data_IF_970444290731
#
_entry.id   IF_970444290731
#
_cell.length_a   1.000
_cell.length_b   1.000
_cell.length_c   1.000
_cell.angle_alpha   90.00
_cell.angle_beta   90.00
_cell.angle_gamma   90.00
#
_symmetry.space_group_name_H-M   'P 1'
#
loop_
_entity.id
_entity.type
_entity.pdbx_description
1 polymer ?
#
# COMPACT_ATOMS: atom_id res chain seq x y z
N UNK A 1 13.97 -23.01 5.33
CA UNK A 1 13.02 -22.29 4.87
C UNK A 1 12.99 -20.91 5.48
N UNK A 2 13.36 -19.74 5.24
CA UNK A 2 12.88 -18.77 5.89
C UNK A 2 11.16 -18.51 5.43
N UNK A 3 10.28 -19.15 6.36
CA UNK A 3 9.16 -18.38 5.64
C UNK A 3 8.65 -16.90 5.35
N UNK A 4 7.58 -16.11 4.57
CA UNK A 4 7.53 -15.10 4.29
C UNK A 4 6.97 -14.58 5.45
N UNK A 5 7.21 -13.62 6.08
CA UNK A 5 7.00 -13.15 7.92
C UNK A 5 5.66 -12.37 7.29
N UNK A 6 5.36 -11.84 6.01
CA UNK A 6 4.21 -10.87 5.79
C UNK A 6 3.27 -11.88 5.53
N UNK A 7 2.47 -12.11 5.80
CA UNK A 7 1.28 -13.08 5.47
C UNK A 7 -0.21 -12.21 5.99
N UNK A 8 -1.41 -12.87 4.89
CA UNK A 8 -2.48 -11.87 5.57
C UNK A 8 -3.02 -12.99 6.73
N UNK A 9 -3.47 -12.38 7.54
CA UNK A 9 -4.21 -12.38 8.82
C UNK A 9 -6.01 -12.17 9.17
N UNK A 10 -6.07 -13.06 9.95
CA UNK A 10 -7.52 -12.27 10.28
C UNK A 10 -7.81 -11.13 11.59
N UNK A 11 -6.73 -10.81 11.51
CA UNK A 11 -7.00 -9.73 12.38
C UNK A 11 -7.50 -8.40 12.04
N UNK A 12 -8.68 -7.75 12.48
CA UNK A 12 -9.77 -6.55 12.07
C UNK A 12 -8.73 -5.40 11.35
N UNK A 13 -8.84 -4.98 10.26
CA UNK A 13 -8.05 -3.52 9.99
C UNK A 13 -8.50 -2.93 10.89
N UNK A 14 -9.98 -2.47 11.16
CA UNK A 14 -10.39 -1.22 11.56
C UNK A 14 -10.17 -1.68 13.15
N UNK A 15 -9.97 -2.53 14.17
CA UNK A 15 -9.50 -2.30 15.45
C UNK A 15 -7.68 -2.32 15.45
N UNK A 16 -7.24 -2.30 14.48
CA UNK A 16 -5.78 -2.20 13.70
C UNK A 16 -5.34 -0.15 13.57
N UNK A 17 -6.05 0.16 12.67
CA UNK A 17 -6.36 1.82 12.79
C UNK A 17 -7.11 2.28 13.66
N UNK A 18 -7.77 1.83 15.26
CA UNK A 18 -8.46 2.25 15.98
C UNK A 18 -7.01 2.65 17.27
N UNK A 19 -6.38 1.65 17.04
CA UNK A 19 -5.12 1.14 18.31
C UNK A 19 -4.20 2.88 17.67
N UNK A 20 -4.49 3.30 16.39
CA UNK A 20 -3.48 4.67 16.07
C UNK A 20 -3.68 5.81 17.38
N UNK A 21 -2.84 5.71 17.99
CA UNK A 21 -2.75 7.02 18.94
C UNK A 21 -3.18 8.49 18.46
N UNK A 22 -3.13 8.59 17.45
CA UNK A 22 -3.35 10.17 16.84
C UNK A 22 -4.73 10.25 15.90
N UNK A 23 -5.43 11.03 16.62
CA UNK A 23 -6.49 10.74 16.11
C UNK A 23 -6.67 11.49 14.71
N UNK A 24 -5.44 12.23 14.05
CA UNK A 24 -5.79 12.99 12.96
C UNK A 24 -4.82 11.88 12.26
N UNK A 25 -4.00 10.54 12.46
CA UNK A 25 -3.79 9.76 11.81
C UNK A 25 -4.53 8.63 11.87
N UNK A 26 -5.45 8.44 12.32
CA UNK A 26 -6.29 7.52 12.68
C UNK A 26 -7.38 8.01 11.30
N UNK A 27 -7.79 9.24 11.33
CA UNK A 27 -8.19 9.67 10.00
C UNK A 27 -7.83 9.66 8.72
N UNK A 28 -7.12 10.01 8.78
CA UNK A 28 -5.88 9.27 7.38
C UNK A 28 -5.87 8.30 7.05
N UNK A 29 -5.52 7.72 8.43
CA UNK A 29 -5.57 5.42 7.98
C UNK A 29 -6.81 5.25 7.41
N UNK A 30 -8.46 5.62 8.25
CA UNK A 30 -9.56 5.27 7.36
C UNK A 30 -9.59 5.76 5.74
N UNK A 31 -9.90 7.11 5.77
CA UNK A 31 -9.44 7.60 4.65
C UNK A 31 -8.69 7.27 3.57
N UNK A 32 -7.52 6.92 3.99
CA UNK A 32 -6.79 6.47 2.61
C UNK A 32 -7.45 4.82 2.57
N UNK A 33 -7.86 3.84 3.67
CA UNK A 33 -7.82 2.57 3.45
C UNK A 33 -9.31 2.55 2.10
N UNK A 34 -10.45 3.38 2.69
CA UNK A 34 -11.43 3.49 1.93
C UNK A 34 -10.90 4.06 0.33
N UNK A 35 -9.91 5.16 -0.01
CA UNK A 35 -9.58 5.20 -0.93
C UNK A 35 -8.93 3.80 -1.70
N UNK A 36 -7.99 3.16 -1.02
CA UNK A 36 -7.74 2.17 -2.14
C UNK A 36 -9.02 1.02 -1.90
N UNK A 37 -9.53 0.77 -1.14
CA UNK A 37 -10.89 -0.09 -1.75
C UNK A 37 -11.65 0.48 -2.63
N UNK A 38 -11.63 1.71 -2.80
CA UNK A 38 -12.50 2.01 -3.93
C UNK A 38 -11.32 2.14 -5.57
N UNK A 39 -10.04 2.38 -5.53
CA UNK A 39 -9.68 2.33 -6.57
C UNK A 39 -8.77 0.90 -6.60
N UNK A 40 -8.59 0.20 -6.00
CA UNK A 40 -8.31 -1.56 -5.99
C UNK A 40 -9.65 -2.09 -6.34
N UNK A 41 -10.70 -1.90 -5.63
CA UNK A 41 -12.56 -2.79 -5.64
C UNK A 41 -11.90 -4.02 -4.78
N UNK A 42 -10.59 -4.67 -3.96
CA UNK A 42 -10.32 -4.88 -2.83
C UNK A 42 -10.67 -4.71 -1.40
N UNK A 43 -10.83 -5.45 -0.67
CA UNK A 43 -10.95 -5.40 1.09
C UNK A 43 -9.70 -5.23 1.26
N UNK A 44 -9.89 -4.14 2.23
CA UNK A 44 -8.32 -4.64 2.98
C UNK A 44 -8.11 -5.75 3.97
N UNK A 45 -7.06 -6.20 3.96
CA UNK A 45 -6.53 -7.28 5.08
C UNK A 45 -5.30 -6.95 5.63
N UNK A 46 -5.57 -7.47 6.73
CA UNK A 46 -4.14 -7.20 7.69
C UNK A 46 -3.02 -8.13 7.47
N UNK A 47 -1.66 -7.76 6.90
CA UNK A 47 -0.84 -8.64 6.38
C UNK A 47 0.26 -8.16 7.78
N UNK A 48 0.82 -9.89 8.25
CA UNK A 48 1.43 -9.49 9.88
C UNK A 48 1.26 -8.43 11.08
N UNK A 49 2.15 -7.97 11.64
CA UNK A 49 1.81 -7.27 12.69
C UNK A 49 1.27 -5.65 12.53
N UNK A 50 1.60 -5.14 10.82
CA UNK A 50 1.41 -3.76 10.59
C UNK A 50 1.05 -2.98 9.31
N UNK A 51 1.01 -3.85 8.33
CA UNK A 51 0.50 -3.78 6.64
C UNK A 51 -0.94 -3.80 6.69
N UNK A 52 -2.03 -2.93 6.24
CA UNK A 52 -2.78 -3.37 5.36
C UNK A 52 -2.86 -3.52 4.32
N UNK A 53 -3.28 -4.59 3.33
CA UNK A 53 -3.04 -4.78 1.82
C UNK A 53 -4.09 -5.25 1.24
N UNK A 54 -4.26 -5.09 0.27
CA UNK A 54 -4.97 -4.83 -1.06
C UNK A 54 -4.98 -5.65 -2.01
N UNK A 55 -5.67 -6.96 -2.49
CA UNK A 55 -5.34 -7.80 -3.26
C UNK A 55 -4.20 -8.94 -2.84
N UNK A 56 -3.88 -9.41 -3.80
CA UNK A 56 -2.58 -10.22 -3.51
C UNK A 56 -2.03 -10.78 -5.10
N UNK A 57 -0.69 -10.97 -4.88
CA UNK A 57 0.16 -11.62 -6.47
C UNK A 57 1.00 -12.80 -5.86
N UNK A 58 1.22 -13.55 -6.85
CA UNK A 58 2.54 -14.45 -6.10
C UNK A 58 3.59 -14.09 -7.35
N UNK A 59 4.90 -14.00 -6.18
CA UNK A 59 5.88 -13.86 -6.91
C UNK A 59 6.67 -14.88 -6.71
N UNK A 60 7.78 -15.43 -8.00
CA UNK A 60 8.64 -15.95 -7.93
C UNK A 60 9.82 -15.58 -8.71
N UNK A 61 11.36 -15.73 -8.18
CA UNK A 61 12.41 -15.49 -8.41
C UNK A 61 13.23 -16.45 -9.08
N UNK A 62 14.02 -16.07 -9.59
CA UNK A 62 14.54 -17.15 -11.00
C UNK A 62 15.82 -18.01 -9.32
N UNK A 63 15.67 -17.76 -8.41
CA UNK A 63 16.50 -18.56 -7.77
C UNK A 63 15.75 -19.56 -6.63
N UNK A 64 14.18 -19.54 -7.26
CA UNK A 64 13.48 -20.48 -7.15
C UNK A 64 12.44 -20.65 -5.74
N UNK A 65 12.89 -19.68 -5.41
CA UNK A 65 12.13 -18.43 -4.04
C UNK A 65 10.54 -17.98 -4.54
N UNK A 66 10.17 -18.16 -4.21
CA UNK A 66 8.30 -17.60 -4.35
C UNK A 66 7.50 -17.25 -3.22
N UNK A 67 6.43 -17.37 -3.20
CA UNK A 67 5.36 -16.99 -2.01
C UNK A 67 4.76 -15.52 -2.83
N UNK A 68 3.61 -15.20 -1.29
CA UNK A 68 2.82 -14.10 -1.92
C UNK A 68 2.68 -12.86 -1.31
N UNK A 69 2.43 -11.96 -1.38
CA UNK A 69 2.35 -10.61 -1.34
C UNK A 69 1.47 -9.77 -1.76
N UNK A 70 1.35 -9.06 -1.15
CA UNK A 70 0.00 -7.50 -0.88
C UNK A 70 0.26 -6.76 -2.57
N UNK A 71 -0.82 -6.94 -3.09
CA UNK A 71 -0.43 -5.77 -4.61
C UNK A 71 0.17 -4.52 -3.69
N UNK A 72 -0.79 -3.85 -3.25
CA UNK A 72 -0.76 -2.12 -2.83
C UNK A 72 -1.04 -2.58 -1.58
N UNK A 73 -0.88 -1.49 -0.61
CA UNK A 73 -0.84 -1.18 1.13
C UNK A 73 -0.88 -0.09 1.49
N UNK A 74 -1.13 0.65 2.81
CA UNK A 74 -0.35 1.16 3.59
C UNK A 74 -0.09 0.86 5.31
N UNK A 75 0.87 1.27 5.75
CA UNK A 75 1.26 1.34 7.13
C UNK A 75 0.93 2.48 8.18
N UNK A 76 0.08 2.92 8.68
CA UNK A 76 0.21 4.07 9.56
C UNK A 76 1.03 4.03 10.56
N UNK A 77 2.69 4.08 10.39
CA UNK A 77 3.71 4.42 11.49
C UNK A 77 3.28 5.13 12.18
N UNK A 78 3.75 5.16 13.38
CA UNK A 78 4.09 6.46 14.27
C UNK A 78 5.14 7.28 13.50
N UNK A 79 6.34 7.54 12.86
CA UNK A 79 6.75 8.53 11.92
C UNK A 79 6.16 9.04 11.05
N UNK A 80 5.23 8.03 10.47
CA UNK A 80 4.81 8.21 8.87
C UNK A 80 3.53 7.48 8.96
N UNK A 81 2.96 7.87 7.47
CA UNK A 81 2.15 6.85 6.91
C UNK A 81 3.02 6.35 5.37
N UNK A 82 3.41 4.89 5.39
CA UNK A 82 4.02 4.25 4.36
C UNK A 82 2.65 3.78 3.17
N UNK A 83 2.84 4.02 2.40
CA UNK A 83 2.20 3.55 1.48
C UNK A 83 3.06 2.25 0.47
N UNK A 84 2.69 1.47 0.11
CA UNK A 84 3.21 0.59 -0.62
C UNK A 84 2.48 0.13 -1.91
N UNK A 85 2.95 0.89 -2.44
CA UNK A 85 2.99 1.25 -4.01
C UNK A 85 3.93 0.36 -5.17
N UNK A 86 3.75 -0.99 -5.26
CA UNK A 86 4.71 -2.04 -5.62
C UNK A 86 4.40 -1.79 -7.13
N UNK A 87 5.45 -1.87 -7.85
CA UNK A 87 5.09 -1.00 -9.30
C UNK A 87 5.53 0.64 -9.62
N UNK A 88 5.20 1.86 -8.68
CA UNK A 88 5.71 3.14 -9.00
C UNK A 88 6.75 3.69 -9.33
N UNK A 89 7.93 2.31 -9.28
CA UNK A 89 9.66 2.71 -9.10
C UNK A 89 9.68 2.02 -10.77
N UNK A 90 8.75 1.22 -11.36
CA UNK A 90 9.44 0.95 -12.57
C UNK A 90 9.12 0.81 -14.10
N UNK A 91 7.69 2.16 -13.68
CA UNK A 91 7.03 3.31 -14.52
C UNK A 91 7.32 4.29 -14.57
N UNK A 92 7.35 5.26 -15.55
CA UNK A 92 7.84 6.51 -15.12
C UNK A 92 6.60 7.56 -14.88
N UNK A 93 6.40 6.99 -13.34
CA UNK A 93 5.15 7.91 -13.06
C UNK A 93 5.70 9.15 -12.30
N UNK A 94 7.12 9.96 -12.76
CA UNK A 94 6.91 11.17 -12.45
C UNK A 94 6.39 12.33 -12.38
N UNK A 95 5.60 12.02 -13.73
CA UNK A 95 4.52 13.19 -14.04
C UNK A 95 3.47 13.56 -12.27
N UNK A 96 3.26 12.40 -12.21
CA UNK A 96 1.79 12.17 -11.27
C UNK A 96 2.62 12.13 -9.91
N UNK A 97 4.38 12.17 -9.63
CA UNK A 97 4.81 12.55 -8.27
C UNK A 97 5.38 13.87 -8.09
N UNK A 98 5.54 14.63 -9.40
CA UNK A 98 5.80 16.15 -9.68
C UNK A 98 4.15 16.67 -8.84
N UNK A 99 3.34 16.07 -9.50
CA UNK A 99 2.11 16.70 -8.62
C UNK A 99 1.25 16.50 -7.08
N UNK A 100 2.09 15.49 -6.99
CA UNK A 100 1.63 14.70 -5.60
C UNK A 100 1.74 15.67 -4.62
N UNK A 101 2.23 16.69 -4.19
CA UNK A 101 2.67 17.39 -3.04
C UNK A 101 3.79 16.93 -2.21
N UNK A 102 3.96 16.95 -0.84
CA UNK A 102 5.04 16.62 0.07
C UNK A 102 4.70 15.15 0.33
N UNK A 103 5.78 14.85 0.31
CA UNK A 103 6.09 13.27 0.36
C UNK A 103 7.95 12.58 0.65
N UNK A 104 8.72 11.63 0.82
CA UNK A 104 9.60 11.09 0.21
C UNK A 104 9.61 9.78 -0.01
N UNK A 105 10.28 8.91 -1.03
CA UNK A 105 9.92 7.91 -1.37
C UNK A 105 11.31 6.83 -0.72
N UNK A 106 11.09 5.64 -1.24
CA UNK A 106 11.77 4.81 -0.42
C UNK A 106 11.88 3.32 -1.62
N UNK A 107 12.80 2.26 -1.56
CA UNK A 107 12.51 2.05 -2.72
C UNK A 107 11.55 1.01 -3.08
N UNK A 108 10.19 1.32 -2.47
CA UNK A 108 9.30 0.30 -2.71
C UNK A 108 7.86 1.22 -2.43
N UNK A 109 8.28 2.42 -1.85
CA UNK A 109 7.09 2.92 -0.60
C UNK A 109 7.50 4.32 -1.25
N UNK A 110 6.37 4.77 -0.94
CA UNK A 110 5.80 6.57 -0.68
C UNK A 110 5.62 6.58 0.74
N UNK A 111 6.62 7.58 1.43
CA UNK A 111 5.94 8.00 2.37
C UNK A 111 5.23 9.52 3.07
N UNK A 112 4.17 9.63 3.73
CA UNK A 112 3.52 10.87 3.73
C UNK A 112 3.23 11.03 5.37
N UNK A 113 3.48 12.36 5.88
CA UNK A 113 3.19 12.57 7.25
C UNK A 113 1.60 12.31 7.87
N UNK A 114 1.24 13.21 6.57
CA UNK A 114 -0.31 13.19 6.98
C UNK A 114 -0.96 13.12 5.61
N UNK A 115 -2.55 12.77 5.32
CA UNK A 115 -3.44 12.67 4.01
C UNK A 115 -3.45 14.06 3.31
N UNK A 116 -3.38 15.33 4.11
CA UNK A 116 -3.30 16.65 3.97
C UNK A 116 -2.05 17.25 3.40
N UNK A 117 -0.90 16.31 3.26
CA UNK A 117 -0.01 16.58 2.56
C UNK A 117 0.26 16.20 1.32
N UNK A 118 -0.42 15.73 0.56
CA UNK A 118 -0.44 15.10 -0.63
C UNK A 118 -1.97 15.59 -1.57
N UNK A 119 -1.95 16.03 -2.31
CA UNK A 119 -3.22 15.69 -3.51
C UNK A 119 -3.84 14.38 -3.96
N UNK A 120 -5.11 14.34 -2.95
CA UNK A 120 -6.17 13.25 -3.29
C UNK A 120 -6.14 12.18 -4.67
N UNK A 121 -6.14 13.42 -5.28
CA UNK A 121 -7.18 13.28 -6.90
C UNK A 121 -5.57 12.68 -7.01
N UNK A 122 -4.91 13.14 -7.51
CA UNK A 122 -3.50 12.21 -7.97
C UNK A 122 -2.88 11.03 -7.10
N UNK A 123 -2.80 11.03 -5.92
CA UNK A 123 -2.96 9.85 -4.89
C UNK A 123 -3.91 8.40 -5.40
N UNK A 124 -5.12 8.75 -5.66
CA UNK A 124 -6.01 7.92 -6.36
C UNK A 124 -5.68 7.42 -7.71
N UNK A 125 -4.68 8.42 -8.37
CA UNK A 125 -4.16 8.20 -9.98
C UNK A 125 -3.43 6.94 -9.80
N UNK A 126 -2.16 7.68 -8.63
CA UNK A 126 -1.04 6.86 -8.10
C UNK A 126 -1.32 5.45 -7.96
N UNK A 127 -2.63 5.10 -7.03
CA UNK A 127 -3.12 3.73 -6.10
C UNK A 127 -3.34 2.92 -7.56
N UNK A 128 -4.44 3.76 -8.17
CA UNK A 128 -5.08 2.71 -9.54
C UNK A 128 -4.12 2.47 -10.35
N UNK A 129 -2.61 3.07 -10.77
CA UNK A 129 -2.23 2.59 -11.67
C UNK A 129 -1.04 2.24 -11.36
N UNK A 130 -0.46 1.90 -9.88
CA UNK A 130 0.61 0.93 -9.65
C UNK A 130 -0.34 -0.51 -9.21
N UNK A 131 -1.50 -0.31 -8.97
CA UNK A 131 -2.34 -1.90 -8.78
C UNK A 131 -2.35 -2.46 -9.96
N UNK A 132 -3.06 -1.80 -11.00
CA UNK A 132 -3.01 -1.94 -12.07
C UNK A 132 -1.70 -2.86 -12.85
N UNK A 133 -0.26 -1.69 -12.99
CA UNK A 133 0.69 -2.34 -13.36
C UNK A 133 1.03 -3.39 -12.78
N UNK A 134 0.94 -3.86 -11.19
CA UNK A 134 1.00 -5.28 -11.37
C UNK A 134 0.31 -6.09 -11.14
N UNK A 135 -1.06 -6.12 -11.45
CA UNK A 135 -2.26 -7.36 -12.08
C UNK A 135 -1.81 -7.57 -12.88
N UNK A 136 -0.94 -5.97 -14.27
CA UNK A 136 -0.73 -7.15 -15.47
C UNK A 136 0.82 -8.15 -15.49
N UNK A 137 1.73 -7.24 -14.59
CA UNK A 137 2.54 -7.93 -14.59
C UNK A 137 2.75 -9.25 -14.18
N UNK A 138 1.54 -9.64 -13.06
CA UNK A 138 1.20 -10.75 -12.15
C UNK A 138 -0.11 -11.38 -12.24
N UNK A 139 -0.55 -11.71 -13.64
CA UNK A 139 -1.69 -12.03 -13.94
C UNK A 139 -2.34 -13.51 -12.91
N UNK A 140 -3.19 -13.15 -11.89
CA UNK A 140 -3.74 -14.20 -11.18
C UNK A 140 -4.25 -15.11 -12.17
N UNK A 141 -3.73 -16.43 -12.06
CA UNK A 141 -4.53 -17.20 -13.13
C UNK A 141 -5.96 -18.01 -12.52
#
# INVERSE_FOLDING_TARGET
MAENKTQPTDASVDDFINQTESPKKREDAFRIKQIMEEETGEKAIMWGPSIIGFGQYHYKYESGREGDFLITGFAPRKSAISLYLLGCMETSFDELFAKLGKYKTGASCVYINKLSDVDETVLRELIRTAYQYMKDKYPTK
#
